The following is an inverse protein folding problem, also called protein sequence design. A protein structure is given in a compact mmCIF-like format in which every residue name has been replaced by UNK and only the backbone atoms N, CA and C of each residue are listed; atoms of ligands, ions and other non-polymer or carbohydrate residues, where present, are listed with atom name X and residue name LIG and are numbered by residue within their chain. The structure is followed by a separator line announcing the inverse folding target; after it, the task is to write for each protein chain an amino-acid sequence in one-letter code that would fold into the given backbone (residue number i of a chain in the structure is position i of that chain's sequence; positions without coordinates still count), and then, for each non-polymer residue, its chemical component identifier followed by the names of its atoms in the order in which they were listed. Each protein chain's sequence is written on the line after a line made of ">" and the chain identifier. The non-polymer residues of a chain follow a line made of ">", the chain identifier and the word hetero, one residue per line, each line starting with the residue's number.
data_IF_146576247895
#
_entry.id   IF_146576247895
#
_cell.length_a   1.000
_cell.length_b   1.000
_cell.length_c   1.000
_cell.angle_alpha   90.00
_cell.angle_beta   90.00
_cell.angle_gamma   90.00
#
_symmetry.space_group_name_H-M   'P 1'
#
loop_
_entity.id
_entity.type
_entity.pdbx_description
1 polymer ?
#
# COMPACT_ATOMS: atom_id res chain seq x y z
N UNK A 1 21.22 -35.18 8.56
CA UNK A 1 19.54 -35.29 7.61
C UNK A 1 18.89 -34.15 8.05
N UNK A 2 18.81 -32.86 7.13
CA UNK A 2 18.24 -32.36 7.36
C UNK A 2 16.51 -32.17 7.15
N UNK A 3 15.94 -32.15 8.26
CA UNK A 3 14.31 -31.88 8.33
C UNK A 3 13.73 -31.21 7.48
N UNK A 4 13.40 -31.70 5.85
CA UNK A 4 12.77 -30.77 4.98
C UNK A 4 11.43 -30.22 5.96
N UNK A 5 10.78 -29.39 5.99
CA UNK A 5 9.64 -28.71 6.53
C UNK A 5 8.20 -29.58 5.63
N UNK A 6 7.67 -30.58 7.02
CA UNK A 6 6.36 -31.04 6.45
C UNK A 6 5.83 -29.61 5.41
N UNK A 7 5.11 -30.70 4.30
CA UNK A 7 4.13 -29.89 3.25
C UNK A 7 2.98 -29.01 4.43
N UNK A 8 2.75 -27.97 3.89
CA UNK A 8 1.62 -27.75 4.69
C UNK A 8 0.40 -27.83 3.62
N UNK A 9 -0.49 -28.80 3.81
CA UNK A 9 -1.89 -29.47 3.06
C UNK A 9 -2.03 -28.33 2.47
N UNK A 10 -2.56 -27.64 1.26
CA UNK A 10 -3.14 -26.79 0.13
C UNK A 10 -3.97 -25.86 0.93
N UNK A 11 -5.04 -26.44 2.09
CA UNK A 11 -6.44 -26.03 2.21
C UNK A 11 -5.94 -25.24 4.10
N UNK A 12 -4.82 -25.80 4.31
CA UNK A 12 -4.68 -25.12 5.70
C UNK A 12 -3.33 -23.86 5.08
N UNK A 13 -2.85 -23.99 3.77
CA UNK A 13 -2.13 -22.69 3.79
C UNK A 13 -2.70 -21.84 2.95
N UNK A 14 -4.29 -22.10 2.57
CA UNK A 14 -4.85 -21.15 1.83
C UNK A 14 -5.65 -20.12 3.02
N UNK A 15 -6.66 -20.99 3.77
CA UNK A 15 -6.87 -20.93 5.15
C UNK A 15 -5.94 -19.48 6.09
N UNK A 16 -4.37 -20.16 6.19
CA UNK A 16 -3.38 -18.92 7.05
C UNK A 16 -3.58 -17.81 6.20
N UNK A 17 -3.69 -17.71 4.91
CA UNK A 17 -3.48 -16.70 4.12
C UNK A 17 -4.30 -15.83 3.66
N UNK A 18 -6.00 -15.82 3.96
CA UNK A 18 -6.77 -15.50 4.41
C UNK A 18 -7.27 -14.58 5.13
N UNK A 19 -6.51 -15.29 6.47
CA UNK A 19 -6.45 -14.70 7.63
C UNK A 19 -5.67 -14.07 8.32
N UNK A 20 -4.19 -13.79 7.02
CA UNK A 20 -3.43 -12.76 7.05
C UNK A 20 -4.01 -11.76 6.64
N UNK A 21 -4.50 -12.08 5.24
CA UNK A 21 -5.14 -10.88 4.09
C UNK A 21 -6.14 -10.50 5.20
N UNK A 22 -6.82 -10.83 6.01
CA UNK A 22 -7.76 -9.92 6.54
C UNK A 22 -7.70 -9.01 7.80
N UNK A 23 -6.38 -9.56 8.46
CA UNK A 23 -5.93 -8.89 9.37
C UNK A 23 -5.29 -7.71 9.13
N UNK A 24 -4.15 -7.89 7.83
CA UNK A 24 -3.83 -6.47 6.84
C UNK A 24 -5.00 -5.51 6.47
N UNK A 25 -5.87 -6.37 6.22
CA UNK A 25 -7.20 -5.07 5.65
C UNK A 25 -7.43 -4.49 6.81
N UNK A 26 -8.00 -5.17 7.94
CA UNK A 26 -8.33 -4.56 9.55
C UNK A 26 -7.34 -3.60 9.56
N UNK A 27 -6.42 -3.37 9.73
CA UNK A 27 -5.37 -3.14 9.87
C UNK A 27 -5.29 -1.62 9.15
N UNK A 28 -5.06 -2.08 7.55
CA UNK A 28 -5.15 -0.54 6.64
C UNK A 28 -6.83 0.02 6.86
N UNK A 29 -7.47 -0.38 7.35
CA UNK A 29 -9.07 0.11 7.52
C UNK A 29 -8.72 1.24 8.96
N UNK A 30 -8.06 0.35 9.98
CA UNK A 30 -8.15 1.68 11.03
C UNK A 30 -7.72 2.87 10.58
N UNK A 31 -5.92 2.79 9.66
CA UNK A 31 -5.11 3.35 8.94
C UNK A 31 -6.06 4.85 7.91
N UNK A 32 -7.19 4.01 7.47
CA UNK A 32 -7.49 5.33 6.74
C UNK A 32 -8.94 5.99 7.30
N UNK A 33 -9.23 5.28 8.44
CA UNK A 33 -10.41 6.08 9.77
C UNK A 33 -8.95 7.15 10.75
N UNK A 34 -7.98 6.95 11.02
CA UNK A 34 -7.16 7.71 11.61
C UNK A 34 -6.68 9.14 10.39
N UNK A 35 -7.08 8.98 9.10
CA UNK A 35 -7.03 9.79 8.07
C UNK A 35 -5.67 9.25 7.25
N UNK A 36 -4.69 8.37 7.29
CA UNK A 36 -3.95 7.77 5.97
C UNK A 36 -4.15 8.19 4.86
N UNK A 37 -3.00 8.45 3.84
CA UNK A 37 -2.91 8.82 3.03
C UNK A 37 -2.80 7.55 2.07
N UNK A 38 -3.31 6.42 1.60
CA UNK A 38 -3.17 5.62 1.02
C UNK A 38 -2.74 6.05 -0.76
N UNK A 39 -1.52 5.72 -1.33
CA UNK A 39 -0.94 5.55 -2.34
C UNK A 39 -1.19 4.64 -3.22
N UNK A 40 -1.85 3.96 -4.33
CA UNK A 40 -1.81 2.62 -5.11
C UNK A 40 -1.55 3.24 -6.37
N UNK A 41 -1.03 2.33 -7.18
CA UNK A 41 -0.38 2.28 -8.69
C UNK A 41 -1.59 2.84 -9.24
N UNK A 42 -2.80 2.26 -9.69
CA UNK A 42 -4.14 2.34 -10.49
C UNK A 42 -5.16 2.73 -9.90
N UNK A 43 -6.13 3.17 -10.30
CA UNK A 43 -7.99 3.29 -10.14
C UNK A 43 -8.40 2.10 -9.63
N UNK A 44 -8.16 1.15 -9.92
CA UNK A 44 -8.81 -0.56 -9.98
C UNK A 44 -8.44 -0.69 -8.47
N UNK A 45 -7.08 -0.37 -7.95
CA UNK A 45 -6.63 -0.73 -6.69
C UNK A 45 -6.88 0.06 -5.71
N UNK A 46 -7.49 1.31 -5.84
CA UNK A 46 -8.22 1.96 -5.11
C UNK A 46 -9.80 1.16 -5.05
N UNK A 47 -10.62 1.01 -6.13
CA UNK A 47 -11.64 1.01 -6.39
C UNK A 47 -12.06 -0.44 -5.59
N UNK A 48 -11.08 -1.33 -5.67
CA UNK A 48 -11.22 -2.86 -5.43
C UNK A 48 -10.85 -2.66 -3.66
N UNK A 49 -10.02 -1.79 -3.03
CA UNK A 49 -10.25 -1.04 -1.65
C UNK A 49 -11.36 -0.94 -1.18
N UNK A 50 -11.74 0.28 -2.06
CA UNK A 50 -12.88 0.92 -1.63
C UNK A 50 -14.01 -0.30 -1.55
N UNK A 51 -14.55 -1.07 -2.09
CA UNK A 51 -15.53 -2.22 -2.43
C UNK A 51 -15.38 -3.14 -1.31
N UNK A 52 -14.51 -3.39 -0.41
CA UNK A 52 -13.73 -4.16 0.66
C UNK A 52 -13.71 -3.09 2.12
N UNK A 53 -15.03 -2.16 1.44
CA UNK A 53 -15.89 -1.18 2.52
C UNK A 53 -14.13 -0.74 3.59
N UNK A 54 -12.78 0.18 2.91
CA UNK A 54 -11.79 0.84 2.99
C UNK A 54 -12.31 2.53 2.82
N UNK A 55 -12.70 3.39 3.34
CA UNK A 55 -13.15 4.57 3.98
C UNK A 55 -12.24 5.48 3.78
N UNK A 56 -11.01 5.61 3.15
CA UNK A 56 -9.74 6.90 2.98
C UNK A 56 -9.27 7.60 1.56
N UNK A 57 -8.29 7.94 2.16
CA UNK A 57 -8.18 8.52 0.52
C UNK A 57 -7.08 8.07 0.38
N UNK A 58 -7.61 7.92 -1.13
CA UNK A 58 -6.40 7.31 -2.30
C UNK A 58 -5.96 8.25 -3.17
N UNK A 59 -4.66 7.92 -3.41
CA UNK A 59 -3.73 8.58 -4.49
C UNK A 59 -3.64 7.85 -5.56
N UNK A 60 -3.95 7.37 -7.08
CA UNK A 60 -3.16 6.70 -7.59
C UNK A 60 -2.51 7.32 -8.60
N UNK A 61 -1.41 6.63 -8.91
CA UNK A 61 -0.24 7.29 -9.63
C UNK A 61 -0.06 6.85 -11.48
N UNK A 62 -0.60 5.80 -11.59
CA UNK A 62 -1.12 5.40 -12.74
C UNK A 62 -2.05 6.13 -14.05
N UNK A 63 -2.42 6.89 -14.92
CA UNK A 63 -3.25 6.87 -15.57
C UNK A 63 -3.62 8.47 -15.51
N UNK A 64 -2.73 9.17 -14.68
CA UNK A 64 -2.77 10.98 -14.17
C UNK A 64 -2.45 11.65 -15.40
N UNK A 65 -3.02 12.66 -15.75
CA UNK A 65 -2.91 13.69 -16.69
C UNK A 65 -1.96 14.67 -16.22
N UNK A 66 -1.21 14.96 -14.86
CA UNK A 66 -0.20 15.54 -13.95
C UNK A 66 1.11 14.42 -13.82
N UNK A 67 2.20 15.33 -13.70
CA UNK A 67 3.44 14.63 -13.09
C UNK A 67 2.97 14.17 -11.79
N UNK A 68 4.02 12.58 -11.70
CA UNK A 68 3.56 12.31 -10.52
C UNK A 68 3.87 13.19 -9.16
N UNK A 69 4.89 14.00 -9.28
CA UNK A 69 6.05 14.83 -8.48
C UNK A 69 4.41 15.97 -7.69
N UNK A 70 4.11 16.72 -9.55
CA UNK A 70 2.93 17.85 -9.13
C UNK A 70 1.70 16.92 -7.78
N UNK A 71 1.37 15.45 -8.20
CA UNK A 71 0.32 14.99 -7.64
C UNK A 71 0.98 14.78 -6.10
N UNK A 72 2.19 14.31 -6.07
CA UNK A 72 2.93 13.84 -4.49
C UNK A 72 3.04 15.37 -3.53
N UNK A 73 3.21 16.62 -4.34
CA UNK A 73 3.23 17.98 -3.59
C UNK A 73 2.88 18.15 -2.54
N UNK A 74 1.17 18.10 -3.10
CA UNK A 74 0.16 18.20 -1.73
C UNK A 74 0.38 16.94 -1.00
N UNK A 75 0.71 16.50 -0.42
CA UNK A 75 0.72 15.92 0.54
C UNK A 75 2.20 15.97 1.27
N UNK A 76 3.10 16.30 0.24
CA UNK A 76 4.41 16.53 1.68
C UNK A 76 4.37 17.05 2.67
N UNK A 77 3.51 18.26 2.80
CA UNK A 77 3.30 19.27 3.59
C UNK A 77 1.90 18.65 4.77
N UNK A 78 1.51 17.42 4.73
CA UNK A 78 0.32 17.05 5.41
C UNK A 78 1.38 16.55 6.90
N UNK A 79 0.05 16.29 7.45
CA UNK A 79 0.82 15.49 9.18
C UNK A 79 -0.02 14.34 8.59
N UNK A 80 -0.65 13.88 8.12
CA UNK A 80 -1.30 12.75 8.16
C UNK A 80 -0.39 11.46 7.59
N UNK A 81 -0.42 10.09 8.03
CA UNK A 81 0.55 9.47 7.12
C UNK A 81 0.28 8.78 6.05
N UNK A 82 1.36 9.04 5.44
CA UNK A 82 1.16 8.43 4.00
C UNK A 82 1.85 6.62 3.77
N UNK A 83 0.69 5.88 3.34
CA UNK A 83 1.30 4.37 3.04
C UNK A 83 1.28 3.87 1.43
N UNK A 84 2.05 3.40 1.07
CA UNK A 84 2.10 3.08 -0.29
C UNK A 84 2.06 1.84 -0.15
N UNK A 85 1.09 1.35 -1.31
CA UNK A 85 0.52 -0.18 -1.61
C UNK A 85 0.69 -0.27 -3.09
N UNK A 86 2.11 -0.48 -3.53
CA UNK A 86 2.45 -0.92 -5.22
C UNK A 86 2.72 -2.49 -5.40
N UNK A 87 2.49 -2.95 -6.36
CA UNK A 87 2.77 -4.51 -6.39
C UNK A 87 4.15 -4.60 -5.96
N UNK A 88 3.96 -6.02 -5.77
CA UNK A 88 5.54 -6.87 -5.06
C UNK A 88 6.10 -7.35 -6.15
N UNK A 89 6.43 -6.20 -7.91
CA UNK A 89 7.58 -6.41 -8.38
C UNK A 89 8.39 -5.33 -8.80
N UNK A 90 9.35 -5.59 -9.43
CA UNK A 90 10.33 -4.86 -9.68
C UNK A 90 10.00 -3.49 -9.95
N UNK A 91 9.23 -3.33 -10.78
CA UNK A 91 7.98 -1.97 -11.13
C UNK A 91 7.73 -1.36 -9.93
N UNK A 92 7.05 -1.66 -9.00
CA UNK A 92 6.22 -1.46 -7.89
C UNK A 92 7.84 -0.86 -7.18
N UNK A 93 8.22 -1.96 -6.53
CA UNK A 93 9.27 -1.25 -5.83
C UNK A 93 9.85 -0.31 -6.08
N UNK A 94 10.30 -0.10 -7.28
CA UNK A 94 11.17 0.81 -8.18
C UNK A 94 10.41 2.04 -7.49
N UNK A 95 8.77 2.01 -7.96
CA UNK A 95 7.69 3.44 -7.81
C UNK A 95 7.78 3.85 -6.20
N UNK A 96 7.43 2.90 -5.45
CA UNK A 96 7.58 2.89 -4.01
C UNK A 96 8.70 3.46 -3.48
N UNK A 97 10.09 3.38 -4.01
CA UNK A 97 11.28 3.88 -3.93
C UNK A 97 11.47 5.40 -4.14
N UNK A 98 10.82 5.42 -5.43
CA UNK A 98 11.05 6.93 -6.18
C UNK A 98 10.22 8.17 -5.22
N UNK A 99 8.91 7.56 -4.87
CA UNK A 99 7.69 8.41 -3.86
C UNK A 99 8.45 8.22 -2.31
N UNK A 100 8.86 7.11 -1.94
CA UNK A 100 9.46 7.73 -0.43
C UNK A 100 10.98 8.59 -0.93
N UNK A 101 11.42 8.77 -1.96
CA UNK A 101 12.63 9.55 -1.96
C UNK A 101 12.07 10.96 -1.89
N UNK A 102 10.86 11.19 -2.97
CA UNK A 102 10.65 12.60 -3.20
C UNK A 102 9.93 13.01 -2.31
N UNK A 103 9.00 12.21 -1.23
CA UNK A 103 8.21 13.15 -0.56
C UNK A 103 9.28 13.15 0.90
N UNK A 104 9.79 12.38 1.33
CA UNK A 104 11.52 12.41 2.02
C UNK A 104 12.22 13.58 2.11
N UNK A 105 12.50 14.07 0.99
CA UNK A 105 13.27 15.57 0.38
C UNK A 105 12.44 16.94 0.70
N UNK A 106 10.99 16.51 0.96
CA UNK A 106 10.10 17.58 1.97
C UNK A 106 10.16 17.61 3.67
N UNK A 107 10.91 16.43 3.69
CA UNK A 107 10.90 16.00 5.48
C UNK A 107 8.96 14.56 5.77
N UNK A 108 8.97 14.46 4.78
CA UNK A 108 7.65 13.64 5.20
C UNK A 108 8.15 12.31 5.02
N UNK A 109 7.86 11.65 5.89
CA UNK A 109 8.53 10.03 6.45
C UNK A 109 6.86 9.31 5.33
N UNK A 110 7.08 7.95 4.59
CA UNK A 110 6.35 7.27 3.85
C UNK A 110 6.85 5.73 4.48
N UNK A 111 5.20 5.54 4.94
CA UNK A 111 5.53 3.74 5.16
C UNK A 111 5.34 3.08 4.05
N UNK A 112 6.42 1.97 3.52
CA UNK A 112 6.83 1.30 2.42
C UNK A 112 5.79 -0.14 3.32
N UNK A 113 6.57 -0.73 4.27
CA UNK A 113 6.08 -1.58 5.12
C UNK A 113 5.59 -2.19 6.05
N UNK A 114 3.62 -1.66 5.50
CA UNK A 114 2.43 -1.96 6.18
C UNK A 114 2.27 -3.49 6.09
#
# INVERSE_FOLDING_TARGET
>A
MKNLPRRVPETEWKRRKYEELMLFLDKLREKCKEGAIIIVEGWRDAEALKSLGLDGEFCCIKNTRIPICDLLIKYARTDREIIVLTDFDKGGVKLAGKIKKYLESYGKTVNLNF
#
